data_IF_487598819248
#
_entry.id   IF_487598819248
#
_cell.length_a   1.000
_cell.length_b   1.000
_cell.length_c   1.000
_cell.angle_alpha   90.00
_cell.angle_beta   90.00
_cell.angle_gamma   90.00
#
_symmetry.space_group_name_H-M   'P 1'
#
loop_
_entity.id
_entity.type
_entity.pdbx_description
1 polymer ?
#
# COMPACT_ATOMS: atom_id res chain seq x y z
N UNK A 1 16.39 -7.14 -1.47
CA UNK A 1 16.53 -5.85 -0.84
C UNK A 1 17.64 -4.98 -1.26
N UNK A 2 19.08 -5.09 -1.64
CA UNK A 2 19.83 -4.39 -2.00
C UNK A 2 19.58 -3.57 -3.29
N UNK A 3 19.00 -4.45 -4.58
CA UNK A 3 18.39 -3.47 -5.91
C UNK A 3 17.51 -2.22 -5.29
N UNK A 4 16.43 -2.56 -3.97
CA UNK A 4 15.52 -1.94 -3.74
C UNK A 4 16.16 -0.53 -3.47
N UNK A 5 17.39 -0.67 -2.69
CA UNK A 5 17.93 0.70 -2.08
C UNK A 5 18.55 1.38 -3.13
N UNK A 6 18.90 0.83 -3.81
CA UNK A 6 19.69 1.05 -5.31
C UNK A 6 18.74 1.88 -6.26
N UNK A 7 17.43 1.64 -6.15
CA UNK A 7 15.97 1.75 -6.80
C UNK A 7 15.18 3.22 -6.10
N UNK A 8 15.95 3.28 -4.83
CA UNK A 8 15.14 4.08 -4.06
C UNK A 8 16.24 5.82 -4.35
N UNK A 9 17.74 5.17 -4.16
CA UNK A 9 18.75 6.04 -4.59
C UNK A 9 18.55 6.65 -6.09
N UNK A 10 18.23 6.25 -6.73
CA UNK A 10 18.04 6.39 -7.94
C UNK A 10 16.76 7.32 -8.46
N UNK A 11 15.88 7.60 -7.81
CA UNK A 11 14.63 7.66 -7.76
C UNK A 11 14.92 9.05 -7.10
N UNK A 12 15.74 9.30 -6.27
CA UNK A 12 15.84 10.13 -5.10
C UNK A 12 16.82 11.24 -6.16
N UNK A 13 17.48 11.02 -6.85
CA UNK A 13 18.47 11.64 -7.95
C UNK A 13 17.98 12.12 -9.43
N UNK A 14 16.95 11.50 -9.57
CA UNK A 14 16.45 11.58 -10.88
C UNK A 14 15.11 13.15 -10.38
N UNK A 15 14.48 13.26 -9.27
CA UNK A 15 13.58 14.48 -8.65
C UNK A 15 12.61 13.48 -9.38
N UNK A 16 12.50 12.63 -9.81
CA UNK A 16 11.49 12.04 -9.85
C UNK A 16 10.14 12.47 -8.33
N UNK A 17 10.92 11.70 -7.46
CA UNK A 17 9.88 11.96 -5.98
C UNK A 17 9.57 13.53 -5.55
N UNK A 18 10.20 14.70 -6.45
CA UNK A 18 9.21 16.31 -6.16
C UNK A 18 8.01 16.03 -7.24
N UNK A 19 8.07 15.69 -8.66
CA UNK A 19 7.37 15.66 -9.75
C UNK A 19 6.21 15.13 -9.85
N UNK A 20 6.38 13.64 -8.87
CA UNK A 20 4.55 13.16 -8.61
C UNK A 20 3.84 13.43 -7.92
N UNK A 21 4.32 14.31 -6.65
CA UNK A 21 3.09 14.76 -6.11
C UNK A 21 2.37 15.53 -6.91
N UNK A 22 3.50 16.37 -8.04
CA UNK A 22 2.31 17.28 -8.26
C UNK A 22 1.21 16.66 -9.67
N UNK A 23 2.12 15.81 -10.39
CA UNK A 23 0.70 15.20 -10.42
C UNK A 23 -0.33 14.63 -9.66
N UNK A 24 -0.15 13.87 -9.10
CA UNK A 24 -1.06 13.28 -7.92
C UNK A 24 -2.23 14.63 -7.12
N UNK A 25 -1.79 15.81 -7.19
CA UNK A 25 -2.42 16.63 -7.02
C UNK A 25 -3.73 17.26 -8.39
N UNK A 26 -3.38 16.91 -9.30
CA UNK A 26 -4.46 17.20 -10.30
C UNK A 26 -5.21 15.92 -10.51
N UNK A 27 -5.44 14.78 -9.74
CA UNK A 27 -6.43 14.34 -9.53
C UNK A 27 -7.62 14.94 -8.51
N UNK A 28 -9.04 15.05 -8.44
CA UNK A 28 -9.99 15.50 -7.94
C UNK A 28 -10.39 14.67 -6.81
N UNK A 29 -9.27 13.88 -6.18
CA UNK A 29 -9.53 12.55 -5.09
C UNK A 29 -8.11 13.03 -4.04
N UNK A 30 -8.72 12.79 -2.30
CA UNK A 30 -7.85 12.99 -1.35
C UNK A 30 -6.40 12.76 -1.47
N UNK A 31 -5.18 12.86 -1.51
CA UNK A 31 -4.12 12.15 -1.81
C UNK A 31 -3.69 11.41 -0.55
N UNK A 32 -4.61 11.02 0.52
CA UNK A 32 -4.28 9.53 1.14
C UNK A 32 -5.12 8.73 0.38
N UNK A 33 -6.02 8.61 0.15
CA UNK A 33 -6.84 8.12 -0.78
C UNK A 33 -5.90 7.40 -2.05
N UNK A 34 -5.25 8.33 -2.66
CA UNK A 34 -4.52 7.58 -3.84
C UNK A 34 -3.59 6.81 -3.41
N UNK A 35 -2.72 7.07 -2.30
CA UNK A 35 -1.59 6.20 -1.84
C UNK A 35 -2.48 5.10 -1.13
N UNK A 36 -3.39 5.18 -0.45
CA UNK A 36 -4.21 3.43 -0.09
C UNK A 36 -4.54 2.81 -1.37
N UNK A 37 -4.79 3.50 -2.68
CA UNK A 37 -4.71 2.63 -4.05
C UNK A 37 -3.66 1.90 -4.39
N UNK A 38 -2.76 3.29 -3.91
CA UNK A 38 -1.54 2.75 -4.97
C UNK A 38 -0.69 1.79 -4.32
N UNK A 39 -0.45 1.64 -3.08
CA UNK A 39 -0.28 0.80 -1.65
C UNK A 39 -1.06 -1.09 -1.64
N UNK A 40 -2.75 -0.89 -2.04
CA UNK A 40 -2.97 -1.90 -2.12
C UNK A 40 -2.85 -2.56 -3.36
N UNK A 41 -3.07 -1.65 -5.03
CA UNK A 41 -2.97 -2.52 -6.16
C UNK A 41 -1.62 -2.84 -6.18
N UNK A 42 -0.92 -2.13 -6.16
CA UNK A 42 0.76 -2.14 -6.21
C UNK A 42 1.06 -3.36 -5.12
N UNK A 43 0.58 -3.26 -4.18
CA UNK A 43 1.10 -4.15 -3.21
C UNK A 43 0.58 -5.76 -4.02
N UNK A 44 -0.44 -5.89 -4.56
CA UNK A 44 -1.10 -7.26 -5.33
C UNK A 44 -0.28 -7.42 -6.13
N UNK A 45 0.50 -6.46 -6.55
CA UNK A 45 1.25 -7.36 -8.06
C UNK A 45 2.98 -7.42 -7.62
N UNK A 46 3.46 -6.31 -6.85
CA UNK A 46 4.54 -6.74 -6.80
C UNK A 46 4.77 -6.98 -5.12
N UNK A 47 4.41 -7.16 -4.41
CA UNK A 47 4.09 -7.46 -2.98
C UNK A 47 4.37 -6.21 -1.86
N UNK A 48 4.07 -6.91 -0.44
CA UNK A 48 4.53 -5.91 0.06
C UNK A 48 5.87 -5.53 0.24
N UNK A 49 7.27 -5.92 -0.15
CA UNK A 49 8.55 -5.47 -0.01
C UNK A 49 8.72 -4.19 -1.13
N UNK A 50 8.06 -4.69 -2.39
CA UNK A 50 7.91 -4.03 -3.49
C UNK A 50 7.51 -2.62 -3.37
N UNK A 51 6.62 -2.80 -2.78
CA UNK A 51 5.49 -1.42 -2.84
C UNK A 51 5.95 -1.17 -2.11
N UNK A 52 6.21 -0.83 -0.51
CA UNK A 52 6.95 -0.31 0.43
C UNK A 52 8.03 0.47 -0.12
N UNK A 53 8.72 -0.42 -0.69
CA UNK A 53 10.50 0.14 -1.21
C UNK A 53 9.78 1.28 -2.39
N UNK A 54 9.07 1.61 -2.99
CA UNK A 54 8.75 1.99 -4.24
C UNK A 54 7.84 3.22 -3.34
N UNK A 55 6.81 2.92 -2.83
CA UNK A 55 5.90 3.80 -2.40
C UNK A 55 5.91 4.82 -1.06
N UNK A 56 6.92 4.23 -0.65
CA UNK A 56 7.45 4.73 0.79
C UNK A 56 7.68 6.27 0.83
N UNK A 57 9.07 6.22 -0.30
CA UNK A 57 9.16 7.97 -0.35
C UNK A 57 9.08 8.78 -1.41
N UNK A 58 7.79 8.29 -1.87
CA UNK A 58 7.15 8.77 -2.39
C UNK A 58 6.16 9.29 -1.78
N UNK A 59 5.33 8.60 -0.99
CA UNK A 59 4.12 9.11 -0.45
C UNK A 59 4.76 9.96 0.67
N UNK A 60 6.07 10.32 1.54
CA UNK A 60 6.73 11.05 1.90
C UNK A 60 7.06 12.29 1.25
N UNK A 61 7.71 12.20 0.37
CA UNK A 61 7.11 13.39 -0.30
C UNK A 61 6.29 13.64 -1.12
N UNK A 62 5.44 13.30 -0.98
CA UNK A 62 4.02 13.73 -1.67
C UNK A 62 2.96 14.29 -0.29
N UNK A 63 3.19 13.76 0.86
CA UNK A 63 2.59 14.44 2.02
C UNK A 63 3.44 14.14 3.32
N UNK A 64 4.81 15.26 3.18
CA UNK A 64 5.60 15.81 4.13
C UNK A 64 5.02 15.38 6.05
N UNK A 65 3.77 16.19 5.61
CA UNK A 65 3.13 16.67 7.34
C UNK A 65 2.27 15.30 7.89
N UNK A 66 1.96 14.33 6.47
CA UNK A 66 0.75 13.74 7.25
C UNK A 66 1.61 12.59 8.38
N UNK A 67 2.04 12.58 8.70
CA UNK A 67 2.67 12.08 10.64
C UNK A 67 2.79 10.52 10.39
N UNK A 68 2.46 9.77 11.95
CA UNK A 68 2.05 8.12 11.75
C UNK A 68 1.23 7.76 11.50
N UNK A 69 -0.42 8.94 11.61
CA UNK A 69 -1.05 8.29 11.30
C UNK A 69 -1.58 7.36 10.07
N UNK A 70 -0.66 8.35 8.97
CA UNK A 70 -0.97 8.07 7.63
C UNK A 70 0.22 6.67 7.24
N UNK A 71 1.20 6.78 7.97
CA UNK A 71 2.11 5.78 7.68
C UNK A 71 1.23 4.41 8.33
N UNK A 72 0.77 3.99 9.20
CA UNK A 72 -0.46 3.24 9.62
C UNK A 72 -1.32 2.52 8.61
N UNK A 73 -1.67 3.86 7.77
CA UNK A 73 -2.88 3.66 6.75
C UNK A 73 -2.42 2.60 5.63
N UNK A 74 -1.40 3.51 5.52
CA UNK A 74 -0.32 2.48 4.27
C UNK A 74 0.30 1.50 4.53
N UNK A 75 0.22 0.81 5.76
CA UNK A 75 1.07 -0.43 6.38
C UNK A 75 -0.12 -1.60 6.41
N UNK A 76 -1.22 -0.89 6.67
CA UNK A 76 -2.46 -1.93 6.82
C UNK A 76 -3.14 -1.51 5.67
N UNK A 77 -3.02 -0.82 4.20
CA UNK A 77 -3.05 -0.84 2.76
C UNK A 77 -2.27 -2.20 2.52
N UNK A 78 -1.14 -1.71 2.73
CA UNK A 78 -0.29 -3.21 1.96
C UNK A 78 -0.57 -4.60 3.38
N UNK A 79 -0.79 -4.89 4.00
CA UNK A 79 -1.58 -6.06 5.07
C UNK A 79 -2.80 -6.17 3.90
N UNK A 80 -3.39 -5.90 3.95
CA UNK A 80 -4.80 -6.18 3.13
C UNK A 80 -4.63 -6.35 1.98
N UNK A 81 -3.95 -5.57 0.98
CA UNK A 81 -3.01 -6.44 -0.36
C UNK A 81 -2.19 -8.01 0.08
N UNK A 82 -1.62 -7.70 0.45
CA UNK A 82 -0.75 -9.33 0.84
C UNK A 82 -1.65 -10.18 1.12
N UNK A 83 -3.18 -10.38 2.04
CA UNK A 83 -4.42 -11.50 1.60
C UNK A 83 -4.57 -11.51 1.12
N UNK A 84 -4.31 -11.11 -0.33
CA UNK A 84 -4.82 -11.45 -1.78
C UNK A 84 -4.10 -11.34 -3.00
N UNK A 85 -2.48 -11.28 -2.69
CA UNK A 85 -1.46 -11.41 -3.46
C UNK A 85 -1.47 -12.89 -3.60
N UNK A 86 -1.10 -13.34 -5.22
CA UNK A 86 -0.54 -14.35 -5.46
C UNK A 86 1.41 -14.58 -5.16
N UNK A 87 1.63 -13.51 -5.14
CA UNK A 87 3.22 -13.10 -5.05
C UNK A 87 3.38 -13.36 -3.05
N UNK A 88 2.39 -13.79 -2.46
CA UNK A 88 2.33 -14.30 -1.20
C UNK A 88 2.36 -15.91 -1.10
N UNK A 89 3.49 -16.41 -0.59
CA UNK A 89 3.96 -17.62 -0.75
C UNK A 89 3.08 -18.78 0.19
N UNK A 90 2.43 -18.47 0.91
CA UNK A 90 1.64 -18.73 1.80
C UNK A 90 0.05 -19.42 1.52
N UNK A 91 0.09 -18.24 0.08
CA UNK A 91 -1.41 -18.16 -0.63
C UNK A 91 -1.34 -19.31 -1.88
N UNK A 92 -0.17 -19.38 -2.59
CA UNK A 92 0.16 -20.56 -3.37
C UNK A 92 0.27 -21.78 -2.96
N UNK A 93 0.63 -22.20 -2.26
CA UNK A 93 1.29 -23.39 -1.25
C UNK A 93 0.18 -24.13 -0.79
N UNK A 94 -0.98 -23.05 -0.03
CA UNK A 94 -2.08 -23.77 0.22
C UNK A 94 -2.92 -23.93 -1.11
N UNK A 95 -3.10 -23.49 -2.15
CA UNK A 95 -3.63 -23.50 -3.58
C UNK A 95 -2.95 -24.98 -3.82
N UNK A 96 -1.77 -25.59 -3.80
CA UNK A 96 -1.35 -26.45 -4.50
C UNK A 96 -1.40 -28.01 -3.27
N UNK A 97 -1.31 -27.66 -2.22
CA UNK A 97 -1.47 -28.34 -1.19
C UNK A 97 -3.02 -28.76 -1.24
N UNK A 98 -4.13 -28.24 -1.21
CA UNK A 98 -5.24 -28.83 -1.27
C UNK A 98 -5.66 -28.80 -2.56
N UNK A 99 -5.50 -28.50 -3.68
CA UNK A 99 -5.61 -29.01 -4.88
C UNK A 99 -6.55 -28.07 -5.07
N UNK A 100 -7.05 -26.59 -4.61
CA UNK A 100 -7.99 -26.05 -4.52
C UNK A 100 -7.32 -24.65 -5.52
N UNK A 101 -8.35 -23.91 -6.56
CA UNK A 101 -8.09 -22.83 -7.38
C UNK A 101 -7.89 -21.81 -6.74
N UNK A 102 -6.37 -20.91 -6.91
CA UNK A 102 -6.19 -19.91 -6.69
C UNK A 102 -7.00 -18.87 -6.38
N UNK A 103 -7.74 -18.56 -7.44
CA UNK A 103 -8.78 -17.27 -7.45
C UNK A 103 -10.37 -17.70 -6.75
N UNK A 104 -10.34 -19.10 -5.71
CA UNK A 104 -11.59 -19.29 -5.02
C UNK A 104 -10.91 -19.25 -3.94
N UNK A 105 -9.62 -19.17 -3.42
CA UNK A 105 -8.72 -18.40 -2.41
C UNK A 105 -8.97 -16.98 -2.11
N UNK A 106 -8.53 -16.37 -3.01
CA UNK A 106 -8.61 -14.99 -3.41
C UNK A 106 -10.01 -14.00 -3.17
N UNK A 107 -11.27 -15.15 -3.61
CA UNK A 107 -12.62 -14.47 -3.48
C UNK A 107 -12.88 -15.05 -1.81
N UNK A 108 -12.56 -15.65 -1.49
CA UNK A 108 -13.04 -16.42 -0.09
C UNK A 108 -12.29 -15.21 0.85
N UNK A 109 -11.04 -14.33 0.73
CA UNK A 109 -9.99 -13.47 1.22
C UNK A 109 -10.08 -12.17 0.99
N UNK A 110 -10.94 -11.74 -0.23
CA UNK A 110 -11.55 -10.80 -0.65
C UNK A 110 -12.20 -9.74 0.72
N UNK A 111 -13.44 -9.90 1.36
CA UNK A 111 -14.35 -9.96 2.36
C UNK A 111 -13.61 -9.25 3.39
N UNK A 112 -12.03 -10.51 3.59
CA UNK A 112 -11.55 -9.70 5.04
C UNK A 112 -10.10 -8.96 4.75
N UNK A 113 -10.28 -8.42 3.16
CA UNK A 113 -8.98 -7.29 3.10
C UNK A 113 -9.58 -6.40 3.00
N UNK A 114 -10.97 -6.15 1.98
CA UNK A 114 -11.80 -5.00 2.18
C UNK A 114 -11.98 -4.57 3.29
N UNK A 115 -12.63 -5.45 4.48
CA UNK A 115 -12.70 -4.82 5.88
C UNK A 115 -11.56 -4.61 6.63
N UNK A 116 -10.45 -4.79 6.34
CA UNK A 116 -8.77 -4.33 6.76
C UNK A 116 -9.21 -3.15 6.93
N UNK A 117 -9.18 -2.64 5.41
CA UNK A 117 -8.98 -1.18 4.95
C UNK A 117 -9.93 -0.43 5.13
N UNK A 118 -11.11 -0.74 5.82
CA UNK A 118 -12.30 -0.54 5.89
C UNK A 118 -12.33 0.20 7.57
N UNK A 119 -11.92 -0.53 8.27
CA UNK A 119 -11.29 -0.33 9.72
C UNK A 119 -9.94 0.68 9.97
N UNK A 120 -8.90 0.15 8.80
CA UNK A 120 -7.87 1.12 9.01
C UNK A 120 -8.68 3.06 8.03
N UNK A 121 -9.07 2.67 7.34
CA UNK A 121 -9.55 4.07 7.21
C UNK A 121 -10.25 5.07 7.83
N UNK A 122 -10.96 3.71 9.09
CA UNK A 122 -11.88 5.06 10.39
C UNK A 122 -11.05 4.90 11.38
N UNK A 123 -10.38 4.00 11.39
CA UNK A 123 -8.84 4.21 12.50
C UNK A 123 -8.04 5.33 12.25
N UNK A 124 -7.67 6.00 11.02
CA UNK A 124 -6.78 7.13 10.36
C UNK A 124 -7.75 7.96 10.55
N UNK A 125 -9.34 8.19 10.39
CA UNK A 125 -9.67 9.54 10.62
C UNK A 125 -9.82 9.48 11.69
N UNK A 126 -10.13 8.85 12.74
CA UNK A 126 -9.92 9.28 14.62
C UNK A 126 -8.97 9.77 14.39
N UNK A 127 -8.14 9.00 14.19
CA UNK A 127 -6.28 9.67 14.45
C UNK A 127 -5.99 10.87 14.01
N UNK A 128 -6.81 11.31 12.81
CA UNK A 128 -6.11 12.97 12.31
C UNK A 128 -7.29 13.75 13.26
N UNK A 129 -8.25 13.09 13.44
CA UNK A 129 -9.55 14.19 14.71
C UNK A 129 -8.53 14.19 15.82
N UNK A 130 -7.94 13.43 16.79
CA UNK A 130 -7.64 13.53 17.92
C UNK A 130 -6.38 14.05 17.66
N UNK A 131 -5.38 14.19 16.78
CA UNK A 131 -4.00 14.90 16.58
C UNK A 131 -4.06 16.23 15.84
N UNK A 132 -5.51 16.42 15.70
CA UNK A 132 -5.95 18.14 15.20
C UNK A 132 -6.28 18.88 16.52
N UNK A 133 -6.09 18.44 17.94
CA UNK A 133 -5.99 18.95 18.87
C UNK A 133 -5.03 19.23 19.51
#
# INVERSE_FOLDING_TARGET
MFLVLVFKAFLDHTGVLASLPEALQQLPIPTFLIFVLLFFLGGIISGAAGIIALGAPIAYASFPDAGIPFVILLMSATHAASQLSPTHVCLTVVSEYYGSSLMKLIRRTLPYSLSTILFALLYYLILTVLSSK
#
